data_IF_392136705389
#
_entry.id   IF_392136705389
#
_cell.length_a   1.000
_cell.length_b   1.000
_cell.length_c   1.000
_cell.angle_alpha   90.00
_cell.angle_beta   90.00
_cell.angle_gamma   90.00
#
_symmetry.space_group_name_H-M   'P 1'
#
loop_
_entity.id
_entity.type
_entity.pdbx_description
1 polymer ?
#
# COMPACT_ATOMS: atom_id res chain seq x y z
N UNK A 1 -4.71 2.74 -31.24
CA UNK A 1 -3.49 2.17 -32.00
C UNK A 1 -2.94 1.36 -32.02
N UNK A 2 -2.62 0.09 -30.65
CA UNK A 2 -1.87 -0.67 -30.48
C UNK A 2 -2.74 -1.61 -30.17
N UNK A 3 -4.04 -1.95 -29.83
CA UNK A 3 -5.01 -2.92 -29.59
C UNK A 3 -4.68 -4.23 -30.38
N UNK A 4 -4.60 -5.38 -29.36
CA UNK A 4 -4.17 -6.77 -29.80
C UNK A 4 -3.02 -7.35 -30.98
N UNK A 5 -1.79 -6.11 -30.41
CA UNK A 5 -0.64 -6.53 -31.28
C UNK A 5 0.39 -7.56 -29.95
N UNK A 6 0.04 -7.97 -29.31
CA UNK A 6 0.33 -8.76 -28.38
C UNK A 6 -0.28 -9.58 -28.35
N UNK A 7 -0.08 -11.23 -28.52
CA UNK A 7 -0.33 -12.06 -28.33
C UNK A 7 -0.89 -12.91 -26.90
N UNK A 8 -0.17 -12.37 -26.05
CA UNK A 8 -0.08 -12.36 -24.26
C UNK A 8 0.54 -11.45 -24.06
N UNK A 9 -0.21 -11.07 -22.74
CA UNK A 9 0.82 -10.39 -21.41
C UNK A 9 0.90 -11.53 -20.17
N UNK A 10 2.10 -11.90 -20.02
CA UNK A 10 1.89 -11.84 -18.21
C UNK A 10 2.43 -10.83 -17.57
N UNK A 11 2.12 -10.55 -16.57
CA UNK A 11 2.14 -9.89 -15.57
C UNK A 11 2.35 -10.34 -14.17
N UNK A 12 3.52 -10.24 -13.56
CA UNK A 12 3.75 -10.59 -12.36
C UNK A 12 3.70 -9.62 -10.98
N UNK A 13 3.76 -10.11 -10.11
CA UNK A 13 3.07 -8.93 -8.91
C UNK A 13 2.28 -8.64 -8.79
N UNK A 14 1.05 -8.65 -9.99
CA UNK A 14 -0.37 -7.55 -10.84
C UNK A 14 -0.97 -7.03 -9.06
N UNK A 15 -0.86 -7.24 -7.92
CA UNK A 15 -1.30 -6.62 -6.94
C UNK A 15 -0.57 -4.92 -6.78
N UNK A 16 0.81 -4.72 -7.34
CA UNK A 16 1.59 -3.16 -7.05
C UNK A 16 0.74 -2.50 -8.10
N UNK A 17 -0.57 -3.05 -9.24
CA UNK A 17 -1.46 -2.05 -9.67
C UNK A 17 -2.84 -1.99 -9.59
N UNK A 18 -3.00 -2.26 -7.93
CA UNK A 18 -4.29 -1.90 -7.02
C UNK A 18 -4.25 -0.48 -7.02
N UNK A 19 -3.34 0.39 -7.19
CA UNK A 19 -3.94 1.80 -6.76
C UNK A 19 -4.46 2.72 -7.94
N UNK A 20 -5.11 3.75 -7.79
CA UNK A 20 -5.51 4.53 -8.49
C UNK A 20 -3.98 5.79 -8.91
N UNK A 21 -3.46 5.55 -9.83
CA UNK A 21 -1.87 5.69 -10.12
C UNK A 21 -1.40 5.83 -11.28
N UNK A 22 -0.38 6.59 -12.00
CA UNK A 22 0.08 6.57 -13.14
C UNK A 22 0.30 5.65 -13.74
N UNK A 23 1.19 4.77 -12.49
CA UNK A 23 1.66 3.19 -12.95
C UNK A 23 0.23 2.35 -12.82
N UNK A 24 -0.75 2.28 -12.35
CA UNK A 24 -1.73 1.30 -12.90
C UNK A 24 -2.18 1.44 -13.93
N UNK A 25 -2.78 3.00 -14.15
CA UNK A 25 -3.40 3.08 -15.71
C UNK A 25 -1.97 2.82 -16.89
N UNK A 26 -0.91 2.96 -16.82
CA UNK A 26 0.18 2.78 -17.71
C UNK A 26 0.22 1.24 -17.79
N UNK A 27 -0.34 0.40 -16.77
CA UNK A 27 -0.62 -0.82 -17.09
C UNK A 27 -1.84 -1.08 -17.85
N UNK A 28 -2.95 -0.61 -17.57
CA UNK A 28 -3.99 -0.75 -18.26
C UNK A 28 -4.45 -0.34 -19.61
N UNK A 29 -3.60 0.77 -20.22
CA UNK A 29 -3.06 0.44 -21.11
C UNK A 29 -2.38 -0.44 -22.26
N UNK A 30 -1.27 -1.42 -21.42
CA UNK A 30 -0.51 -2.55 -21.45
C UNK A 30 -1.38 -3.75 -21.67
N UNK A 31 -2.63 -3.91 -20.46
CA UNK A 31 -3.77 -5.10 -20.66
C UNK A 31 -4.44 -4.62 -22.46
N UNK A 32 -4.59 -3.49 -22.85
CA UNK A 32 -5.61 -3.05 -23.71
C UNK A 32 -4.56 -2.98 -25.23
N UNK A 33 -3.48 -3.87 -25.29
CA UNK A 33 -2.62 -4.16 -26.27
C UNK A 33 -2.41 -5.53 -26.42
N UNK A 34 -2.94 -6.34 -25.44
CA UNK A 34 -2.57 -8.07 -25.60
C UNK A 34 -4.27 -8.73 -26.00
N UNK A 35 -4.18 -9.45 -26.63
CA UNK A 35 -5.56 -10.23 -26.35
C UNK A 35 -5.51 -11.33 -25.88
N UNK A 36 -4.08 -11.73 -24.66
CA UNK A 36 -4.32 -12.34 -23.48
C UNK A 36 -3.82 -12.14 -22.48
N UNK A 37 -4.37 -11.78 -21.04
CA UNK A 37 -3.63 -11.19 -19.79
C UNK A 37 -3.55 -12.77 -18.85
N UNK A 38 -2.61 -12.27 -18.52
CA UNK A 38 -2.59 -13.65 -17.59
C UNK A 38 -1.54 -12.31 -16.10
N UNK A 39 -2.52 -12.30 -14.74
CA UNK A 39 -1.86 -11.71 -14.01
C UNK A 39 -1.69 -12.78 -12.99
N UNK A 40 -0.35 -12.42 -12.00
CA UNK A 40 0.03 -13.43 -11.52
C UNK A 40 0.15 -12.43 -9.60
N UNK A 41 0.09 -13.57 -8.47
CA UNK A 41 0.26 -12.36 -7.59
C UNK A 41 -0.06 -13.24 -6.32
N UNK A 42 0.46 -13.31 -5.02
CA UNK A 42 0.77 -14.18 -4.24
C UNK A 42 -0.53 -13.24 -3.13
N UNK A 43 -0.75 -11.98 -3.14
CA UNK A 43 -1.80 -10.81 -2.78
C UNK A 43 -2.64 -10.49 -3.50
N UNK A 44 -3.80 -10.80 -4.01
CA UNK A 44 -4.53 -10.23 -4.89
C UNK A 44 -5.34 -9.28 -3.90
N UNK A 45 -5.65 -9.42 -3.02
CA UNK A 45 -6.14 -8.37 -1.90
C UNK A 45 -5.49 -8.05 -0.75
N UNK A 46 -4.98 -6.70 -0.85
CA UNK A 46 -4.37 -6.04 0.41
C UNK A 46 -5.08 -5.62 1.55
N UNK A 47 -6.18 -6.09 1.42
CA UNK A 47 -7.11 -5.98 3.01
C UNK A 47 -8.12 -5.03 2.63
N UNK A 48 -8.35 -4.03 1.61
CA UNK A 48 -9.08 -3.02 1.02
C UNK A 48 -9.56 -3.01 -0.43
N UNK A 49 -10.78 -2.80 -0.13
CA UNK A 49 -11.92 -3.36 -1.43
C UNK A 49 -11.75 -1.94 -2.54
N UNK A 50 -10.81 -0.93 -2.14
CA UNK A 50 -10.51 0.14 -2.71
C UNK A 50 -9.42 -0.79 -3.85
N UNK A 51 -8.52 -1.11 -2.96
CA UNK A 51 -7.02 -1.79 -3.81
C UNK A 51 -7.96 -2.84 -5.38
N UNK A 52 -8.91 -3.90 -4.77
CA UNK A 52 -9.76 -4.54 -5.86
C UNK A 52 -10.00 -4.06 -6.66
N UNK A 53 -10.98 -3.03 -6.63
CA UNK A 53 -11.43 -2.05 -7.12
C UNK A 53 -11.23 -1.75 -8.38
N UNK A 54 -10.06 -1.35 -8.76
CA UNK A 54 -8.94 -0.82 -9.24
C UNK A 54 -8.41 -1.18 -10.50
N UNK A 55 -8.09 -2.95 -9.68
CA UNK A 55 -7.22 -4.37 -10.13
C UNK A 55 -8.57 -4.71 -11.31
N UNK A 56 -9.85 -4.71 -10.69
CA UNK A 56 -11.29 -5.33 -11.17
C UNK A 56 -11.60 -4.62 -12.65
N UNK A 57 -11.30 -2.99 -12.38
CA UNK A 57 -11.22 -2.38 -13.80
C UNK A 57 -10.56 -2.51 -14.76
N UNK A 58 -9.21 -2.78 -14.58
CA UNK A 58 -8.29 -2.68 -15.71
C UNK A 58 -8.69 -4.28 -16.14
N UNK A 59 -8.93 -5.28 -14.97
CA UNK A 59 -9.06 -6.51 -15.65
C UNK A 59 -10.32 -6.69 -16.23
N UNK A 60 -11.24 -6.54 -15.88
CA UNK A 60 -12.56 -6.89 -16.03
C UNK A 60 -13.85 -5.86 -16.03
N UNK A 61 -13.36 -4.25 -16.39
CA UNK A 61 -14.13 -3.37 -16.78
C UNK A 61 -15.73 -3.46 -17.00
N UNK A 62 -16.25 -4.24 -18.28
CA UNK A 62 -17.38 -4.63 -18.75
C UNK A 62 -18.41 -5.61 -17.39
N UNK A 63 -17.51 -6.43 -16.50
CA UNK A 63 -17.80 -6.79 -15.05
C UNK A 63 -18.69 -5.93 -14.43
N UNK A 64 -17.48 -4.84 -14.00
CA UNK A 64 -17.93 -3.92 -13.08
C UNK A 64 -18.91 -2.82 -13.95
N UNK A 65 -19.17 -2.73 -14.95
CA UNK A 65 -20.31 -1.96 -15.41
C UNK A 65 -21.38 -2.41 -15.46
N UNK A 66 -21.40 -4.03 -15.76
CA UNK A 66 -22.79 -4.76 -15.61
C UNK A 66 -23.47 -4.82 -14.23
N UNK A 67 -22.09 -4.60 -12.95
CA UNK A 67 -22.81 -4.61 -11.96
C UNK A 67 -23.16 -3.25 -11.08
N UNK A 68 -23.31 -2.19 -12.18
CA UNK A 68 -23.77 -0.76 -11.58
C UNK A 68 -22.78 -0.15 -11.26
N UNK A 69 -20.94 -1.05 -11.55
CA UNK A 69 -20.16 0.20 -10.83
C UNK A 69 -19.21 1.01 -11.48
N UNK A 70 -19.53 2.17 -12.05
CA UNK A 70 -18.55 2.78 -12.87
C UNK A 70 -17.53 3.52 -12.27
N UNK A 71 -16.36 3.35 -13.35
CA UNK A 71 -14.77 3.90 -12.69
C UNK A 71 -15.23 5.06 -11.70
N UNK A 72 -15.70 6.10 -12.29
CA UNK A 72 -16.22 7.73 -11.42
C UNK A 72 -16.66 7.17 -10.07
N UNK A 73 -17.30 6.28 -9.53
CA UNK A 73 -17.91 6.15 -8.13
C UNK A 73 -17.32 5.05 -7.64
N UNK A 74 -16.26 4.77 -7.22
CA UNK A 74 -15.33 3.76 -6.44
C UNK A 74 -15.98 3.39 -5.07
N UNK A 75 -16.59 4.90 -4.82
CA UNK A 75 -17.32 4.89 -3.11
C UNK A 75 -18.94 3.80 -3.08
N UNK A 76 -19.54 3.30 -4.93
CA UNK A 76 -20.40 2.51 -4.61
C UNK A 76 -20.16 1.16 -4.44
N UNK A 77 -18.87 0.16 -5.17
CA UNK A 77 -18.05 -0.39 -4.68
C UNK A 77 -17.60 -0.74 -3.56
N UNK A 78 -17.10 0.27 -2.83
CA UNK A 78 -16.81 0.27 -1.45
C UNK A 78 -17.44 0.10 -0.55
N UNK A 79 -18.35 0.74 -0.56
CA UNK A 79 -20.03 0.61 0.01
C UNK A 79 -20.25 -1.03 -0.34
N UNK A 80 -20.88 -1.24 -1.22
CA UNK A 80 -21.33 -2.91 -1.12
C UNK A 80 -20.39 -3.85 -0.65
N UNK A 81 -19.33 -3.86 -1.23
CA UNK A 81 -18.04 -4.95 -1.21
C UNK A 81 -17.53 -4.87 -0.10
N UNK A 82 -16.92 -3.46 0.47
CA UNK A 82 -16.25 -3.32 1.48
C UNK A 82 -16.41 -3.04 2.78
N UNK A 83 -15.94 -3.00 3.86
CA UNK A 83 -16.43 -2.37 5.11
C UNK A 83 -16.13 -0.93 5.64
N UNK A 84 -16.98 -0.07 5.49
CA UNK A 84 -17.69 1.29 5.48
C UNK A 84 -18.38 1.95 6.95
N UNK A 85 -17.34 2.53 7.82
CA UNK A 85 -17.59 3.40 8.78
C UNK A 85 -17.82 4.49 8.39
N UNK A 86 -19.15 4.68 9.20
CA UNK A 86 -19.50 6.00 8.41
C UNK A 86 -20.14 6.95 9.88
N UNK A 87 -18.95 8.08 10.52
CA UNK A 87 -19.57 8.65 11.64
C UNK A 87 -20.31 9.92 11.63
N UNK A 88 -21.38 9.89 12.00
CA UNK A 88 -22.27 11.01 12.27
C UNK A 88 -21.75 12.00 13.04
N UNK A 89 -21.43 12.89 12.88
CA UNK A 89 -21.22 14.35 14.18
C UNK A 89 -22.86 15.02 13.82
N UNK A 90 -23.17 14.76 15.06
CA UNK A 90 -24.18 15.76 15.51
C UNK A 90 -24.29 17.24 15.68
N UNK A 91 -24.61 18.37 15.07
CA UNK A 91 -24.69 19.62 15.88
C UNK A 91 -25.14 19.81 17.46
N UNK A 92 -24.19 20.57 17.80
CA UNK A 92 -24.77 20.52 19.33
C UNK A 92 -25.71 22.02 18.89
N UNK A 93 -27.43 21.56 19.55
CA UNK A 93 -28.30 22.43 19.80
C UNK A 93 -27.90 23.82 20.56
N UNK A 94 -26.45 23.83 20.60
CA UNK A 94 -26.32 25.27 21.94
C UNK A 94 -26.58 26.53 21.01
N UNK A 95 -27.43 27.57 21.56
CA UNK A 95 -27.82 28.93 21.02
C UNK A 95 -26.88 29.50 20.31
N UNK A 96 -25.57 29.22 20.43
CA UNK A 96 -24.49 29.98 20.04
C UNK A 96 -23.69 29.52 18.74
N UNK A 97 -24.45 28.03 17.86
CA UNK A 97 -24.41 27.10 17.06
C UNK A 97 -25.34 28.01 15.79
N UNK A 98 -26.31 28.93 16.40
CA UNK A 98 -27.32 29.29 15.49
C UNK A 98 -26.94 30.04 13.68
N UNK A 99 -25.66 30.48 14.23
CA UNK A 99 -25.00 31.57 13.21
C UNK A 99 -23.72 30.84 12.16
N UNK A 100 -23.53 29.58 12.62
CA UNK A 100 -22.36 28.93 11.63
C UNK A 100 -23.31 27.95 10.88
N UNK A 101 -23.33 27.65 9.59
CA UNK A 101 -23.92 26.62 8.74
C UNK A 101 -24.14 25.17 9.39
N UNK A 102 -25.14 24.76 9.88
CA UNK A 102 -25.68 23.07 10.16
C UNK A 102 -25.22 22.34 9.18
N UNK A 103 -24.07 22.49 8.71
CA UNK A 103 -23.53 21.44 8.15
C UNK A 103 -22.56 20.16 8.87
N UNK A 104 -23.67 18.70 8.78
CA UNK A 104 -23.53 17.75 9.43
C UNK A 104 -22.66 16.95 8.63
N UNK A 105 -21.38 17.24 9.37
CA UNK A 105 -20.10 16.49 8.95
C UNK A 105 -20.02 15.17 9.39
N UNK A 106 -20.71 14.35 8.24
CA UNK A 106 -20.32 13.07 7.37
C UNK A 106 -19.21 12.37 7.34
N UNK A 107 -18.67 11.75 8.28
CA UNK A 107 -17.10 11.03 7.76
C UNK A 107 -17.72 9.87 7.45
N UNK A 108 -16.82 9.46 5.90
CA UNK A 108 -16.95 7.90 5.59
C UNK A 108 -15.53 7.14 5.61
N UNK A 109 -15.28 6.29 6.34
CA UNK A 109 -13.62 6.24 6.65
C UNK A 109 -13.94 4.22 6.12
N UNK A 110 -12.88 4.04 4.89
CA UNK A 110 -12.93 2.62 4.63
C UNK A 110 -11.70 1.84 6.08
N UNK A 111 -12.64 0.45 5.93
CA UNK A 111 -12.07 -0.05 7.22
C UNK A 111 -11.45 -1.74 6.26
N UNK A 112 -10.35 -2.15 7.07
CA UNK A 112 -9.99 -3.33 6.38
C UNK A 112 -11.04 -4.19 6.14
N UNK A 113 -11.63 -4.77 5.08
CA UNK A 113 -12.01 -6.08 4.60
C UNK A 113 -12.61 -5.87 3.61
N UNK A 114 -13.01 -7.10 2.59
CA UNK A 114 -13.82 -7.16 1.52
C UNK A 114 -14.87 -8.30 1.64
N UNK A 115 -16.09 -8.08 1.37
CA UNK A 115 -17.17 -9.10 0.49
C UNK A 115 -17.12 -10.24 0.35
N UNK A 116 -17.09 -11.25 0.53
CA UNK A 116 -16.72 -13.18 -0.41
C UNK A 116 -17.66 -12.63 -1.36
N UNK A 117 -18.70 -12.24 -1.94
CA UNK A 117 -19.07 -11.64 -3.00
C UNK A 117 -18.44 -11.26 -3.88
N UNK A 118 -17.12 -10.72 -3.57
CA UNK A 118 -16.18 -9.94 -4.92
C UNK A 118 -15.87 -10.93 -5.74
N UNK A 119 -14.92 -12.35 -5.08
CA UNK A 119 -14.73 -13.73 -5.10
C UNK A 119 -15.96 -14.31 -6.60
N UNK A 120 -17.15 -14.61 -6.05
CA UNK A 120 -18.16 -15.37 -6.67
C UNK A 120 -18.64 -14.24 -8.19
N UNK A 121 -18.73 -12.94 -8.10
CA UNK A 121 -18.91 -12.25 -8.75
C UNK A 121 -18.15 -11.95 -9.92
N UNK A 122 -16.86 -11.56 -9.66
CA UNK A 122 -16.00 -11.63 -10.12
C UNK A 122 -14.52 -12.21 -10.73
N UNK A 123 -14.27 -12.92 -9.84
CA UNK A 123 -13.12 -13.66 -9.61
C UNK A 123 -13.11 -15.34 -10.22
N UNK A 124 -14.45 -15.55 -9.49
CA UNK A 124 -14.53 -17.06 -9.65
C UNK A 124 -14.31 -17.70 -11.13
N UNK A 125 -14.88 -17.22 -12.14
CA UNK A 125 -14.37 -18.01 -13.51
C UNK A 125 -12.78 -17.35 -14.43
N UNK A 126 -12.19 -16.64 -13.43
CA UNK A 126 -11.18 -16.24 -13.88
C UNK A 126 -9.67 -16.30 -13.42
N UNK A 127 -9.92 -16.31 -12.37
CA UNK A 127 -8.78 -16.98 -11.14
C UNK A 127 -8.40 -18.50 -11.00
N UNK A 128 -6.99 -18.93 -11.07
CA UNK A 128 -7.22 -19.44 -10.19
C UNK A 128 -6.37 -19.49 -9.41
N UNK A 129 -6.27 -20.49 -7.99
CA UNK A 129 -5.66 -20.39 -6.97
C UNK A 129 -5.13 -21.40 -6.82
N UNK A 130 -3.37 -21.89 -6.48
CA UNK A 130 -2.51 -22.22 -6.93
C UNK A 130 -1.82 -22.15 -4.90
N UNK A 131 -2.04 -23.42 -3.99
CA UNK A 131 -1.17 -23.43 -3.12
C UNK A 131 -0.42 -24.00 -3.11
N UNK A 132 0.81 -23.66 -1.94
CA UNK A 132 2.48 -24.63 -2.02
C UNK A 132 1.87 -26.38 -1.26
N UNK A 133 0.66 -26.62 -1.07
CA UNK A 133 0.21 -27.87 -0.90
C UNK A 133 -0.40 -28.62 -2.13
N UNK A 134 -0.52 -27.61 -3.05
CA UNK A 134 -0.79 -28.13 -4.22
C UNK A 134 0.12 -28.63 -5.38
N UNK A 135 1.32 -28.66 -5.14
CA UNK A 135 2.70 -28.46 -5.56
C UNK A 135 3.20 -29.79 -4.69
N UNK A 136 2.49 -30.68 -4.01
CA UNK A 136 2.45 -31.87 -3.11
C UNK A 136 4.22 -32.46 -2.80
N UNK A 137 4.85 -33.41 -3.32
CA UNK A 137 6.18 -33.28 -3.38
C UNK A 137 7.04 -32.87 -3.90
N UNK A 138 6.79 -32.11 -4.63
CA UNK A 138 7.35 -31.64 -5.59
C UNK A 138 8.58 -30.67 -4.86
N UNK A 139 7.99 -30.18 -3.48
CA UNK A 139 8.83 -28.84 -2.85
C UNK A 139 10.25 -29.53 -2.16
N UNK A 140 10.87 -29.06 -1.88
CA UNK A 140 12.00 -29.58 -0.95
C UNK A 140 11.81 -29.26 0.58
N UNK A 141 12.20 -30.03 1.50
CA UNK A 141 12.16 -29.78 2.63
C UNK A 141 11.86 -28.55 3.02
N UNK A 142 11.66 -27.55 4.26
CA UNK A 142 11.88 -25.94 4.39
C UNK A 142 12.08 -25.99 5.56
N UNK A 143 12.68 -25.67 6.21
CA UNK A 143 13.45 -25.23 7.87
C UNK A 143 13.64 -23.76 7.90
N UNK A 144 13.21 -23.07 8.33
CA UNK A 144 13.81 -22.04 9.27
C UNK A 144 14.09 -21.28 10.21
N UNK A 145 15.35 -21.55 10.25
CA UNK A 145 16.24 -21.18 11.88
C UNK A 145 16.69 -19.70 11.50
N UNK A 146 15.99 -18.82 12.29
CA UNK A 146 16.37 -17.68 12.30
C UNK A 146 17.47 -17.44 13.52
N UNK A 147 18.66 -16.72 13.19
CA UNK A 147 19.69 -16.62 13.59
C UNK A 147 19.49 -14.75 14.12
N UNK A 148 19.90 -14.80 15.89
CA UNK A 148 19.85 -13.42 15.89
C UNK A 148 21.24 -12.96 16.25
N UNK A 149 21.82 -12.41 15.73
CA UNK A 149 22.71 -10.93 14.93
C UNK A 149 22.76 -9.63 15.89
N UNK A 150 23.46 -9.85 16.74
CA UNK A 150 23.64 -8.63 17.89
C UNK A 150 24.58 -7.16 17.21
N UNK A 151 24.23 -6.17 17.45
CA UNK A 151 25.10 -5.18 16.95
C UNK A 151 26.16 -4.85 17.35
N UNK A 152 27.31 -4.54 16.85
CA UNK A 152 28.78 -3.91 17.43
C UNK A 152 28.11 -2.73 18.41
N UNK A 153 28.69 -2.43 19.51
CA UNK A 153 28.15 -1.44 20.21
C UNK A 153 28.66 0.06 19.60
N UNK A 154 29.09 0.25 18.58
CA UNK A 154 29.25 1.35 18.14
C UNK A 154 27.70 1.57 16.90
N UNK A 155 27.58 1.08 16.51
CA UNK A 155 26.50 0.63 15.54
C UNK A 155 25.00 1.11 16.46
N UNK A 156 24.97 -0.02 17.32
CA UNK A 156 23.68 0.07 18.35
C UNK A 156 24.31 1.31 18.73
N UNK A 157 24.69 2.10 19.26
CA UNK A 157 24.53 3.17 20.03
C UNK A 157 23.64 4.58 18.75
N UNK A 158 24.37 4.15 17.68
CA UNK A 158 24.61 5.29 16.87
C UNK A 158 23.22 5.44 16.10
N UNK A 159 22.25 3.57 16.19
CA UNK A 159 21.04 3.32 15.93
C UNK A 159 20.19 3.97 16.90
N UNK A 160 20.92 3.73 18.23
CA UNK A 160 19.50 4.27 19.28
C UNK A 160 19.65 5.84 19.00
N UNK A 161 20.41 6.11 18.79
CA UNK A 161 20.95 7.78 18.49
C UNK A 161 19.73 8.24 17.62
N UNK A 162 19.91 7.24 16.45
CA UNK A 162 19.17 7.73 15.45
C UNK A 162 17.83 7.24 15.41
N UNK A 163 17.14 6.52 15.79
CA UNK A 163 15.37 6.06 16.54
C UNK A 163 15.08 7.08 17.51
N UNK A 164 16.31 7.84 18.38
CA UNK A 164 15.75 8.67 19.46
C UNK A 164 15.13 9.65 19.07
N UNK A 165 15.95 10.17 18.01
CA UNK A 165 15.68 11.46 16.94
C UNK A 165 14.70 11.53 16.48
N UNK A 166 13.90 10.30 15.77
CA UNK A 166 12.52 10.21 15.24
C UNK A 166 11.70 10.24 16.27
N UNK A 167 11.83 9.55 16.94
CA UNK A 167 10.58 9.44 18.25
C UNK A 167 10.85 11.36 18.88
N UNK A 168 11.61 11.67 18.80
CA UNK A 168 11.45 13.51 19.00
C UNK A 168 10.73 14.28 18.01
N UNK A 169 10.73 13.69 17.10
CA UNK A 169 10.16 14.33 15.21
C UNK A 169 8.76 13.80 15.87
N UNK A 170 8.71 13.02 15.89
CA UNK A 170 7.04 12.35 16.08
C UNK A 170 6.06 13.18 17.09
N UNK A 171 6.62 13.20 18.11
CA UNK A 171 6.59 13.94 19.48
C UNK A 171 6.32 15.64 19.43
N UNK A 172 6.94 16.29 18.24
CA UNK A 172 7.29 17.70 18.41
C UNK A 172 6.40 18.37 17.22
N UNK A 173 6.55 17.25 16.01
CA UNK A 173 5.86 17.79 14.58
C UNK A 173 5.54 16.57 13.42
N UNK A 174 4.23 16.26 14.08
CA UNK A 174 2.98 15.61 13.28
C UNK A 174 3.28 15.41 11.93
N UNK A 175 3.53 17.00 11.15
CA UNK A 175 3.33 17.06 9.91
C UNK A 175 4.60 16.56 9.09
N UNK A 176 5.83 17.03 9.91
CA UNK A 176 7.47 16.83 9.39
C UNK A 176 7.58 15.38 9.64
N UNK A 177 6.97 14.47 10.38
CA UNK A 177 6.99 13.63 10.78
C UNK A 177 6.30 12.33 9.89
N UNK A 178 5.35 12.88 9.50
CA UNK A 178 4.70 11.81 8.45
C UNK A 178 5.60 11.93 7.25
N UNK A 179 6.18 13.28 6.03
CA UNK A 179 6.63 13.44 5.16
C UNK A 179 8.21 12.78 5.16
N UNK A 180 8.48 13.04 6.24
CA UNK A 180 9.83 11.79 6.28
C UNK A 180 9.87 10.30 7.09
N UNK A 181 8.76 9.68 7.45
CA UNK A 181 8.40 8.03 8.20
C UNK A 181 8.90 7.47 6.95
N UNK A 182 9.10 7.56 5.82
CA UNK A 182 9.33 6.42 5.09
C UNK A 182 11.02 6.19 5.16
N UNK A 183 11.31 7.54 4.70
CA UNK A 183 13.14 7.40 4.33
C UNK A 183 13.71 7.54 5.98
N UNK A 184 12.73 8.16 7.03
CA UNK A 184 13.63 7.18 8.56
C UNK A 184 13.59 5.92 8.84
N UNK A 185 12.26 5.42 8.00
CA UNK A 185 12.25 3.47 8.21
C UNK A 185 12.99 2.75 7.47
N UNK A 186 13.34 3.55 6.21
CA UNK A 186 14.41 2.99 5.00
C UNK A 186 15.93 3.32 5.83
N UNK A 187 16.32 4.02 6.65
CA UNK A 187 17.86 4.19 7.11
C UNK A 187 17.45 3.41 7.95
N UNK A 188 16.45 3.00 8.91
CA UNK A 188 16.58 2.18 10.30
C UNK A 188 16.69 0.82 9.66
N UNK A 189 16.21 0.67 8.73
CA UNK A 189 16.05 -1.55 8.56
C UNK A 189 17.58 -1.27 7.81
N UNK A 190 18.36 -0.48 7.22
CA UNK A 190 19.64 -0.29 6.04
C UNK A 190 20.79 -0.51 7.16
N UNK A 191 20.87 0.41 8.35
CA UNK A 191 22.08 1.23 9.24
C UNK A 191 22.85 0.08 9.70
N UNK A 192 22.06 -1.43 10.02
CA UNK A 192 22.39 -2.53 10.69
C UNK A 192 23.27 -2.53 9.72
N UNK A 193 22.93 -3.49 8.95
CA UNK A 193 23.88 -3.72 7.53
C UNK A 193 24.83 -2.74 7.14
N UNK A 194 24.41 -1.61 6.97
CA UNK A 194 25.62 -1.05 6.29
C UNK A 194 25.63 0.23 6.76
N UNK A 195 26.39 0.70 8.01
CA UNK A 195 26.58 2.24 8.48
C UNK A 195 27.68 3.15 8.47
N UNK A 196 27.98 2.96 7.25
CA UNK A 196 28.34 4.01 6.72
C UNK A 196 27.87 4.69 5.04
N UNK A 197 28.44 5.53 4.48
CA UNK A 197 27.51 6.51 3.86
C UNK A 197 26.00 6.50 3.47
N UNK A 198 25.63 6.48 4.73
CA UNK A 198 23.82 6.97 4.72
C UNK A 198 24.13 8.18 4.80
N UNK A 199 23.09 9.06 4.06
CA UNK A 199 22.48 10.28 3.70
C UNK A 199 21.71 10.65 4.68
N UNK A 200 21.94 12.16 5.66
CA UNK A 200 21.16 12.82 6.43
C UNK A 200 19.48 12.70 5.95
N UNK A 201 19.16 12.52 7.14
CA UNK A 201 17.32 12.90 6.68
C UNK A 201 17.27 14.57 7.22
N UNK A 202 16.20 15.13 6.31
CA UNK A 202 16.29 16.32 6.72
C UNK A 202 14.68 17.02 6.63
N UNK A 203 14.85 17.77 7.27
CA UNK A 203 13.39 18.49 7.54
C UNK A 203 12.65 18.85 5.93
N UNK A 204 11.49 18.79 6.25
CA UNK A 204 10.55 18.75 4.73
C UNK A 204 10.87 20.20 4.33
N UNK A 205 11.41 20.50 2.89
CA UNK A 205 11.27 21.58 2.49
C UNK A 205 12.93 22.77 2.79
N UNK A 206 13.30 22.38 3.44
CA UNK A 206 14.71 23.26 4.17
C UNK A 206 16.07 21.96 4.32
N UNK A 207 17.26 22.74 4.30
CA UNK A 207 18.37 21.82 4.04
C UNK A 207 18.77 21.56 5.61
N UNK A 208 17.98 22.33 6.53
CA UNK A 208 18.45 21.31 7.93
C UNK A 208 18.19 19.72 8.19
N UNK A 209 19.14 19.54 8.45
CA UNK A 209 18.85 17.90 8.94
C UNK A 209 18.56 17.67 10.09
N UNK A 210 17.39 16.62 10.24
CA UNK A 210 17.00 16.04 11.58
C UNK A 210 17.96 14.96 12.16
N UNK A 211 18.56 14.18 11.34
CA UNK A 211 19.69 13.31 11.70
C UNK A 211 21.13 13.41 10.72
N UNK A 212 21.99 13.64 10.97
CA UNK A 212 22.97 13.08 9.94
C UNK A 212 23.41 11.66 10.61
N UNK A 213 23.56 10.35 9.94
CA UNK A 213 24.45 9.17 10.59
C UNK A 213 25.50 9.39 10.86
N UNK A 214 26.19 8.99 11.58
CA UNK A 214 27.62 8.76 11.56
C UNK A 214 28.01 6.94 10.85
N UNK A 215 29.17 7.86 10.01
CA UNK A 215 29.70 6.29 9.24
C UNK A 215 30.88 5.92 10.19
N UNK A 216 30.07 4.22 10.47
CA UNK A 216 31.13 3.07 11.17
C UNK A 216 31.44 2.44 10.26
N UNK A 217 33.02 1.83 10.35
CA UNK A 217 33.36 1.38 9.12
C UNK A 217 34.09 1.72 7.95
N UNK A 218 34.44 1.08 7.22
CA UNK A 218 34.69 1.72 5.58
C UNK A 218 33.93 0.64 5.20
N UNK A 219 33.81 1.36 3.83
CA UNK A 219 33.00 0.55 2.86
C UNK A 219 34.43 -0.72 2.30
N UNK A 220 34.43 -1.56 2.71
CA UNK A 220 35.78 -2.02 2.02
C UNK A 220 35.00 -3.06 0.86
#
# INVERSE_FOLDING_TARGET
>A
RYRGRLDGLIVDELHEYNNDSGQGDAMAELFGTAKKVIGMTATLINGYSSGIFHLLYRTSAQLMLADGKPHEKPALFNTEYGVVETTYTEADESYAAKRRSQKSNVRTRQLPGVSPLVFSRFLLEKTAFLSLSDMGKALPSYEEIPIACEMDEAVETEYKRIEHKLVQVLRSDRRAAQKILSAYLNLLTVYPDQPYDQKPILYPDSDIPIVKPESIGDAD
#
